data_IF_137601644343
#
_entry.id   IF_137601644343
#
_cell.length_a   1.000
_cell.length_b   1.000
_cell.length_c   1.000
_cell.angle_alpha   90.00
_cell.angle_beta   90.00
_cell.angle_gamma   90.00
#
_symmetry.space_group_name_H-M   'P 1'
#
loop_
_entity.id
_entity.type
_entity.pdbx_description
1 polymer ?
#
# COMPACT_ATOMS: atom_id res chain seq x y z
N UNK A 1 -23.96 14.84 1.46
CA UNK A 1 -24.29 13.57 1.03
C UNK A 1 -22.90 12.95 2.17
N UNK A 2 -23.23 12.11 2.95
CA UNK A 2 -22.59 11.30 3.94
C UNK A 2 -21.72 10.58 2.45
N UNK A 3 -20.20 10.66 2.88
CA UNK A 3 -19.35 10.02 1.99
C UNK A 3 -20.08 8.16 2.13
N UNK A 4 -19.77 7.35 0.51
CA UNK A 4 -20.15 6.30 0.73
C UNK A 4 -19.09 4.97 0.84
N UNK A 5 -18.33 5.87 2.32
CA UNK A 5 -17.49 4.57 2.92
C UNK A 5 -17.88 4.73 4.28
N UNK A 6 -17.25 3.54 5.17
CA UNK A 6 -17.32 3.98 6.31
C UNK A 6 -15.58 3.53 7.01
N UNK A 7 -14.59 4.20 7.59
CA UNK A 7 -13.42 3.79 8.40
C UNK A 7 -14.36 3.03 9.47
N UNK A 8 -13.75 1.59 9.56
CA UNK A 8 -14.46 0.81 11.15
C UNK A 8 -13.08 -0.49 11.36
N UNK A 9 -13.17 -0.77 12.64
CA UNK A 9 -11.99 -2.04 12.96
C UNK A 9 -12.25 -2.85 12.30
N UNK A 10 -11.22 -3.70 11.46
CA UNK A 10 -11.31 -5.07 11.30
C UNK A 10 -11.64 -6.09 11.92
N UNK A 11 -10.88 -5.74 13.06
CA UNK A 11 -11.50 -7.05 14.49
C UNK A 11 -12.74 -6.63 15.35
N UNK A 12 -12.66 -5.62 15.56
CA UNK A 12 -13.96 -5.24 16.82
C UNK A 12 -15.12 -4.37 15.69
N UNK A 13 -15.24 -4.03 14.29
CA UNK A 13 -16.56 -3.29 13.94
C UNK A 13 -16.72 -2.31 14.28
N UNK A 14 -15.90 -1.51 15.33
CA UNK A 14 -16.53 -0.16 16.16
C UNK A 14 -15.83 0.40 14.89
N UNK A 15 -16.76 2.07 14.77
CA UNK A 15 -16.37 3.01 13.85
C UNK A 15 -14.87 3.69 14.52
N UNK A 16 -14.24 4.04 13.23
CA UNK A 16 -12.99 4.72 13.43
C UNK A 16 -13.88 6.26 13.17
N UNK A 17 -12.89 7.40 13.91
CA UNK A 17 -13.06 8.58 13.70
C UNK A 17 -12.23 9.10 12.19
N UNK A 18 -12.82 9.75 11.41
CA UNK A 18 -12.47 10.23 10.06
C UNK A 18 -11.16 11.10 9.90
N UNK A 19 -11.10 12.05 11.11
CA UNK A 19 -10.37 13.19 11.25
C UNK A 19 -8.99 12.86 11.98
N UNK A 20 -8.32 13.59 11.41
CA UNK A 20 -6.90 13.72 12.26
C UNK A 20 -5.71 12.40 11.65
N UNK A 21 -4.98 12.14 12.43
CA UNK A 21 -3.75 11.58 11.82
C UNK A 21 -4.10 9.65 12.22
N UNK A 22 -4.10 8.82 11.27
CA UNK A 22 -4.34 7.38 11.59
C UNK A 22 -3.12 6.66 12.55
N UNK A 23 -4.04 5.57 12.92
CA UNK A 23 -3.48 4.84 14.18
C UNK A 23 -4.13 3.56 14.17
N UNK A 24 -3.90 2.58 14.67
CA UNK A 24 -4.81 1.03 15.14
C UNK A 24 -6.30 1.86 15.81
N UNK A 25 -7.03 0.69 15.60
CA UNK A 25 -7.88 0.82 16.88
C UNK A 25 -7.97 1.36 18.07
N UNK A 26 -8.53 2.46 18.81
CA UNK A 26 -8.55 2.89 20.05
C UNK A 26 -8.93 1.92 20.85
N UNK A 27 -10.14 1.12 20.58
CA UNK A 27 -10.83 0.01 21.78
C UNK A 27 -10.08 -1.26 21.54
N UNK A 28 -9.57 -1.68 20.22
CA UNK A 28 -8.58 -3.09 20.37
C UNK A 28 -7.63 -3.77 20.00
N UNK A 29 -6.68 -1.98 19.37
CA UNK A 29 -5.74 -1.92 18.57
C UNK A 29 -5.77 -2.88 17.34
N UNK A 30 -6.47 -3.31 16.80
CA UNK A 30 -6.66 -3.95 15.70
C UNK A 30 -6.75 -2.72 13.99
N UNK A 31 -6.65 -3.02 12.93
CA UNK A 31 -6.18 -2.11 11.98
C UNK A 31 -7.38 -1.92 11.66
N UNK A 32 -7.22 -0.58 10.91
CA UNK A 32 -8.43 0.39 10.33
C UNK A 32 -9.02 0.14 8.92
N UNK A 33 -9.80 -0.02 8.54
CA UNK A 33 -10.15 -0.31 7.27
C UNK A 33 -11.44 0.59 6.68
N UNK A 34 -11.44 0.94 5.58
CA UNK A 34 -12.27 1.49 4.40
C UNK A 34 -13.50 0.71 4.05
N UNK A 35 -15.12 0.55 4.15
CA UNK A 35 -15.54 -0.51 3.55
C UNK A 35 -16.37 0.33 2.84
N UNK A 36 -16.64 0.36 1.09
CA UNK A 36 -17.57 0.72 0.43
C UNK A 36 -18.69 0.39 0.11
N UNK A 37 -19.60 1.47 0.41
CA UNK A 37 -21.15 1.19 -0.06
C UNK A 37 -21.43 0.20 -1.58
N UNK A 38 -21.42 -0.99 -1.53
CA UNK A 38 -21.77 -2.22 -2.65
C UNK A 38 -22.76 -1.46 -4.31
N UNK A 39 -23.47 -0.62 -3.26
CA UNK A 39 -24.85 -0.32 -4.30
C UNK A 39 -23.77 1.21 -5.11
N UNK A 40 -23.50 1.74 -4.14
CA UNK A 40 -22.50 2.69 -4.56
C UNK A 40 -21.68 2.35 -5.94
N UNK A 41 -20.77 1.26 -5.61
CA UNK A 41 -19.42 1.00 -6.19
C UNK A 41 -20.23 0.22 -7.30
N UNK A 42 -21.30 -0.39 -8.04
CA UNK A 42 -22.04 -0.64 -9.18
C UNK A 42 -22.54 0.59 -10.01
N UNK A 43 -22.92 2.11 -9.53
CA UNK A 43 -22.90 2.95 -9.90
C UNK A 43 -21.37 3.77 -10.68
N UNK A 44 -20.30 3.31 -9.94
CA UNK A 44 -18.97 4.28 -10.33
C UNK A 44 -19.04 3.48 -11.79
N UNK A 45 -18.17 4.53 -12.51
CA UNK A 45 -17.87 4.91 -14.05
C UNK A 45 -16.42 5.32 -13.61
N UNK A 46 -15.37 4.78 -14.82
CA UNK A 46 -14.11 5.55 -14.61
C UNK A 46 -13.99 6.14 -15.52
N UNK A 47 -13.54 8.03 -15.36
CA UNK A 47 -13.22 8.39 -16.65
C UNK A 47 -11.89 9.12 -16.81
N UNK A 48 -11.32 9.22 -18.06
CA UNK A 48 -10.03 10.33 -18.37
C UNK A 48 -8.90 9.60 -18.44
N UNK A 49 -7.67 9.54 -18.45
CA UNK A 49 -6.35 9.31 -18.77
C UNK A 49 -6.19 8.19 -17.43
N UNK A 50 -5.68 6.93 -17.91
CA UNK A 50 -5.53 5.36 -17.07
C UNK A 50 -4.63 5.51 -15.89
N UNK A 51 -4.80 6.35 -15.43
CA UNK A 51 -3.46 7.14 -14.28
C UNK A 51 -4.51 5.96 -12.55
N UNK A 52 -2.99 6.24 -11.77
CA UNK A 52 -3.81 6.43 -10.00
C UNK A 52 -5.44 6.98 -9.78
N UNK A 53 -5.65 8.30 -10.17
CA UNK A 53 -6.44 9.04 -9.52
C UNK A 53 -7.91 8.97 -10.78
N UNK A 54 -7.53 8.28 -11.91
CA UNK A 54 -8.93 7.74 -12.12
C UNK A 54 -9.58 7.31 -11.44
N UNK A 55 -9.12 6.25 -10.47
CA UNK A 55 -9.52 5.18 -9.56
C UNK A 55 -10.02 6.51 -7.80
N UNK A 56 -10.25 7.85 -8.48
CA UNK A 56 -10.64 8.05 -6.85
C UNK A 56 -11.93 8.48 -6.94
N UNK A 57 -13.17 7.72 -7.41
CA UNK A 57 -14.10 7.38 -7.07
C UNK A 57 -14.84 5.94 -5.96
N UNK A 58 -13.68 5.36 -6.21
CA UNK A 58 -13.69 3.80 -5.19
C UNK A 58 -12.09 4.30 -4.20
N UNK A 59 -11.64 5.30 -4.25
CA UNK A 59 -11.15 6.04 -2.80
C UNK A 59 -11.66 6.51 -1.57
N UNK A 60 -11.34 6.64 -0.05
CA UNK A 60 -11.76 7.99 0.71
C UNK A 60 -11.18 9.37 -0.46
N UNK A 61 -12.15 10.01 -0.25
CA UNK A 61 -11.98 11.10 -1.08
C UNK A 61 -11.13 12.52 -0.13
N UNK A 62 -10.22 13.26 -0.60
CA UNK A 62 -9.52 14.25 -0.63
C UNK A 62 -9.88 15.16 -0.76
N UNK A 63 -8.93 16.52 -0.12
CA UNK A 63 -9.47 17.59 -0.89
C UNK A 63 -8.69 18.12 -2.15
N UNK A 64 -7.26 17.79 -1.81
CA UNK A 64 -5.95 18.29 -2.98
C UNK A 64 -5.58 16.97 -3.67
N UNK A 65 -5.78 16.43 -5.13
CA UNK A 65 -4.64 15.29 -5.33
C UNK A 65 -3.28 16.00 -5.50
N UNK A 66 -2.57 15.28 -5.19
CA UNK A 66 -1.08 15.42 -4.93
C UNK A 66 -0.78 14.39 -5.87
N UNK A 67 0.11 14.37 -6.83
CA UNK A 67 0.41 13.21 -8.27
C UNK A 67 1.95 13.52 -8.49
N UNK A 68 2.78 13.00 -8.93
CA UNK A 68 3.79 12.65 -9.69
C UNK A 68 3.79 11.99 -10.92
N UNK A 69 2.33 11.46 -11.52
CA UNK A 69 2.03 10.95 -12.55
C UNK A 69 1.81 9.14 -12.51
N UNK A 70 1.84 8.92 -10.90
CA UNK A 70 1.82 7.54 -10.78
C UNK A 70 0.07 6.94 -11.28
N UNK A 71 0.47 5.21 -11.63
CA UNK A 71 -0.18 4.93 -12.08
C UNK A 71 -0.81 4.31 -13.89
N UNK A 72 -1.59 3.84 -13.86
CA UNK A 72 -1.41 3.80 -15.46
C UNK A 72 -0.16 2.87 -15.97
N UNK A 73 0.06 1.53 -14.72
CA UNK A 73 1.32 1.40 -15.34
C UNK A 73 1.10 -0.09 -16.46
N UNK A 74 1.65 -0.46 -17.19
CA UNK A 74 2.39 -1.02 -17.92
C UNK A 74 1.38 -2.50 -17.70
N UNK A 75 0.96 -3.44 -18.46
CA UNK A 75 0.58 -4.55 -18.61
C UNK A 75 1.23 -5.68 -19.83
N UNK A 76 2.20 -6.22 -19.47
CA UNK A 76 2.99 -6.97 -20.60
C UNK A 76 2.50 -8.29 -20.67
N UNK A 77 2.56 -8.64 -21.93
CA UNK A 77 2.38 -10.43 -22.13
C UNK A 77 4.19 -10.97 -22.11
N UNK A 78 4.37 -11.78 -21.44
CA UNK A 78 6.01 -12.05 -21.28
C UNK A 78 5.83 -13.16 -21.99
N UNK A 79 5.72 -13.49 -23.24
CA UNK A 79 5.89 -14.33 -23.80
C UNK A 79 7.17 -15.70 -23.86
N UNK A 80 8.31 -15.07 -23.91
CA UNK A 80 9.64 -15.80 -23.71
C UNK A 80 9.44 -16.51 -22.49
N UNK A 81 9.13 -15.85 -21.24
CA UNK A 81 9.16 -16.50 -20.09
C UNK A 81 8.05 -17.13 -19.91
N UNK A 82 6.53 -17.02 -20.24
CA UNK A 82 5.83 -18.32 -20.47
C UNK A 82 6.28 -18.92 -21.13
N UNK A 83 6.71 -18.86 -22.82
CA UNK A 83 7.20 -20.56 -23.01
C UNK A 83 8.35 -21.38 -22.00
N UNK A 84 9.50 -20.38 -21.45
CA UNK A 84 10.13 -21.20 -20.43
C UNK A 84 10.07 -22.30 -19.38
N UNK A 85 8.42 -21.04 -18.76
CA UNK A 85 7.59 -21.85 -17.62
C UNK A 85 6.82 -22.67 -17.87
N UNK A 86 6.43 -22.94 -19.10
CA UNK A 86 4.96 -23.57 -19.86
C UNK A 86 3.96 -22.87 -19.90
N UNK A 87 3.40 -22.00 -19.23
CA UNK A 87 2.40 -21.01 -19.01
C UNK A 87 1.99 -20.05 -20.53
N UNK A 88 1.01 -20.86 -20.94
CA UNK A 88 0.24 -19.49 -22.05
C UNK A 88 0.12 -18.02 -22.31
N UNK A 89 -0.34 -18.24 -20.84
CA UNK A 89 -0.70 -16.29 -20.94
C UNK A 89 -0.26 -15.93 -19.55
N UNK A 90 0.81 -16.08 -19.48
CA UNK A 90 1.61 -15.09 -18.50
C UNK A 90 1.91 -13.81 -18.83
N UNK A 91 1.27 -12.64 -18.25
CA UNK A 91 1.56 -11.42 -17.85
C UNK A 91 1.96 -11.04 -16.96
N UNK A 92 3.06 -9.54 -16.97
CA UNK A 92 3.74 -8.79 -15.85
C UNK A 92 2.68 -7.43 -15.64
N UNK A 93 2.34 -7.51 -14.13
CA UNK A 93 2.09 -5.70 -14.19
C UNK A 93 2.98 -5.04 -13.86
N UNK A 94 4.03 -4.34 -14.64
CA UNK A 94 5.36 -3.49 -14.05
C UNK A 94 4.71 -2.58 -13.38
N UNK A 95 4.56 -2.49 -12.16
CA UNK A 95 4.52 -1.38 -11.31
C UNK A 95 5.90 -0.69 -10.66
N UNK A 96 7.22 -1.05 -11.46
CA UNK A 96 8.40 -0.28 -11.64
C UNK A 96 8.18 0.73 -12.12
N UNK A 97 7.05 1.29 -13.09
CA UNK A 97 7.11 2.25 -13.68
C UNK A 97 6.44 3.62 -13.31
N UNK A 98 6.16 3.39 -12.22
CA UNK A 98 5.67 4.54 -11.12
C UNK A 98 6.89 5.77 -11.11
N UNK A 99 6.77 6.63 -10.72
CA UNK A 99 8.08 7.85 -10.98
C UNK A 99 9.10 7.31 -9.80
N UNK A 100 8.66 6.81 -8.76
CA UNK A 100 10.14 6.27 -7.80
C UNK A 100 10.47 5.00 -7.64
N UNK A 101 10.09 4.32 -8.94
CA UNK A 101 9.82 2.59 -9.22
C UNK A 101 9.39 1.78 -8.22
N UNK A 102 8.52 2.40 -7.70
CA UNK A 102 7.46 1.20 -7.09
C UNK A 102 6.52 1.45 -7.08
N UNK A 103 5.24 0.31 -6.99
CA UNK A 103 4.04 0.33 -6.57
C UNK A 103 3.88 1.56 -5.08
N UNK A 104 4.43 1.70 -4.02
CA UNK A 104 4.27 2.65 -2.86
C UNK A 104 3.92 3.90 -3.42
N UNK A 105 4.33 4.31 -5.00
CA UNK A 105 3.85 5.97 -5.08
C UNK A 105 2.21 6.14 -5.02
N UNK A 106 1.61 5.28 -5.42
CA UNK A 106 0.28 5.14 -4.80
C UNK A 106 -0.13 5.71 -3.56
N UNK A 107 -0.02 4.52 -2.46
CA UNK A 107 0.18 5.14 -1.26
C UNK A 107 0.43 6.39 -0.89
N UNK A 108 1.74 7.22 -1.48
CA UNK A 108 2.25 7.75 -1.08
C UNK A 108 1.20 9.40 -1.49
N UNK A 109 1.03 9.02 -2.90
CA UNK A 109 -0.14 9.94 -3.52
C UNK A 109 -1.39 9.95 -2.79
N UNK A 110 -1.77 9.24 -2.60
CA UNK A 110 -3.27 9.40 -1.29
C UNK A 110 -3.16 9.50 0.25
N UNK A 111 -1.91 9.21 0.35
CA UNK A 111 -1.91 9.57 1.89
C UNK A 111 -1.02 11.38 1.97
N UNK A 112 -0.39 11.79 1.29
CA UNK A 112 0.03 12.95 0.93
C UNK A 112 -0.78 14.21 0.65
N UNK A 113 -2.12 13.29 0.09
CA UNK A 113 -3.21 13.85 -0.45
C UNK A 113 -3.73 14.60 0.58
N UNK A 114 -3.98 13.25 1.76
CA UNK A 114 -5.08 13.57 2.77
C UNK A 114 -4.59 14.12 3.58
N UNK A 115 -2.92 14.35 4.08
CA UNK A 115 -2.21 15.20 4.88
C UNK A 115 -2.50 16.52 4.81
N UNK A 116 -1.88 16.44 3.42
CA UNK A 116 -2.00 18.50 2.73
C UNK A 116 -3.04 19.04 2.99
N UNK A 117 -4.79 17.71 2.88
CA UNK A 117 -6.05 18.64 2.68
C UNK A 117 -6.60 18.74 4.23
N UNK A 118 -6.13 17.99 5.40
CA UNK A 118 -5.83 18.20 6.65
C UNK A 118 -5.00 19.37 6.82
N UNK A 119 -4.19 19.78 6.28
CA UNK A 119 -4.05 21.18 6.95
C UNK A 119 -2.61 20.63 7.18
N UNK A 120 -1.82 19.65 7.76
CA UNK A 120 -0.20 19.19 8.11
C UNK A 120 0.72 19.60 7.29
N UNK A 121 1.81 20.06 8.27
CA UNK A 121 3.19 20.22 7.45
C UNK A 121 4.10 19.16 7.58
N UNK A 122 3.68 18.25 8.30
CA UNK A 122 4.89 17.19 8.05
C UNK A 122 4.33 16.07 8.41
N UNK A 123 4.71 15.02 8.20
CA UNK A 123 4.42 13.36 7.97
C UNK A 123 5.69 12.82 8.54
N UNK A 124 5.46 11.51 9.33
CA UNK A 124 6.25 10.74 9.71
C UNK A 124 6.26 9.13 9.35
N UNK A 125 7.14 8.39 8.93
CA UNK A 125 6.81 7.04 8.70
C UNK A 125 8.11 6.31 9.03
N UNK A 126 7.54 4.90 9.43
CA UNK A 126 8.51 3.75 8.94
C UNK A 126 8.86 3.31 8.04
N UNK A 127 9.54 2.39 7.39
CA UNK A 127 9.80 1.81 6.03
C UNK A 127 11.16 0.92 6.33
N UNK A 128 11.17 -0.05 5.39
CA UNK A 128 11.99 -0.95 4.74
C UNK A 128 13.18 -0.36 3.21
N UNK A 129 12.20 0.85 2.87
CA UNK A 129 12.97 1.87 1.62
C UNK A 129 11.67 2.54 0.88
N UNK A 130 11.59 1.43 0.30
CA UNK A 130 10.20 1.84 -0.68
C UNK A 130 9.19 2.93 -0.24
N UNK A 131 8.80 2.76 0.42
CA UNK A 131 7.73 3.21 1.25
C UNK A 131 8.20 4.83 1.08
N UNK A 132 9.31 4.39 2.15
CA UNK A 132 10.15 6.04 2.45
C UNK A 132 10.78 6.63 0.77
N UNK A 133 11.31 6.32 -0.12
CA UNK A 133 11.65 7.39 -1.05
C UNK A 133 10.09 7.49 -1.60
N UNK A 134 9.54 6.70 -2.03
CA UNK A 134 8.07 7.28 -2.40
C UNK A 134 7.17 8.81 -1.97
N UNK A 135 7.36 8.40 0.09
CA UNK A 135 6.57 9.61 0.70
C UNK A 135 7.47 10.89 0.37
N UNK A 136 9.21 10.52 0.44
CA UNK A 136 9.97 11.78 0.58
C UNK A 136 9.72 12.85 -1.03
N UNK A 137 9.73 11.61 -2.04
CA UNK A 137 9.42 12.47 -3.05
C UNK A 137 7.71 13.44 -3.49
N UNK A 138 6.81 12.58 -2.64
CA UNK A 138 5.39 13.24 -3.02
C UNK A 138 5.50 14.64 -1.95
N UNK A 139 6.33 14.09 -0.53
CA UNK A 139 6.63 15.33 0.91
C UNK A 139 7.10 17.11 -0.04
N UNK A 140 8.31 16.19 -0.56
CA UNK A 140 8.97 17.21 -1.71
C UNK A 140 8.47 18.31 -2.88
N UNK A 141 6.83 17.47 -3.17
CA UNK A 141 6.53 18.26 -4.32
C UNK A 141 5.80 19.19 -3.29
N UNK A 142 5.14 18.84 -2.36
CA UNK A 142 4.12 20.09 -1.59
C UNK A 142 4.48 20.80 -0.16
N UNK A 143 6.16 20.84 -0.41
CA UNK A 143 6.75 21.39 0.49
C UNK A 143 6.69 21.12 2.08
N UNK A 144 6.30 19.75 2.57
CA UNK A 144 5.90 18.92 3.74
C UNK A 144 6.95 18.21 4.12
N UNK A 145 7.24 19.10 5.41
CA UNK A 145 8.65 18.16 5.76
C UNK A 145 8.42 16.90 6.27
N UNK A 146 9.27 16.01 5.94
CA UNK A 146 9.10 14.44 5.86
C UNK A 146 10.21 13.74 6.70
N UNK A 147 9.76 12.93 7.92
CA UNK A 147 10.18 12.23 9.14
C UNK A 147 10.39 10.40 8.26
N UNK A 148 11.55 10.12 8.34
CA UNK A 148 11.60 8.56 7.92
C UNK A 148 12.28 7.90 9.04
N UNK A 149 11.51 6.89 9.39
CA UNK A 149 12.10 6.06 10.64
C UNK A 149 12.81 4.82 9.96
N UNK A 150 14.11 3.89 9.46
CA UNK A 150 14.42 3.05 9.12
C UNK A 150 15.71 1.86 10.11
N UNK A 151 15.12 0.76 9.81
CA UNK A 151 16.42 -0.34 10.18
C UNK A 151 17.66 0.35 9.81
N UNK A 152 18.90 -0.11 10.98
CA UNK A 152 19.95 0.01 10.50
C UNK A 152 20.89 -0.56 9.26
N UNK A 153 19.86 -1.88 8.67
CA UNK A 153 20.29 -2.39 7.56
C UNK A 153 19.84 -1.87 6.17
N UNK A 154 19.14 -0.48 5.82
CA UNK A 154 18.84 0.14 4.72
C UNK A 154 19.10 0.18 3.82
N UNK A 155 18.56 -0.35 2.36
CA UNK A 155 19.55 -0.05 1.07
C UNK A 155 19.74 1.00 0.48
N UNK A 156 21.17 1.11 0.63
CA UNK A 156 21.99 2.93 0.09
C UNK A 156 21.35 3.45 -0.86
N UNK A 157 20.55 2.28 -1.76
CA UNK A 157 20.20 3.09 -3.00
C UNK A 157 18.74 3.83 -2.95
N UNK A 158 17.81 3.26 -1.67
CA UNK A 158 16.93 3.85 -1.20
C UNK A 158 16.84 4.85 -0.48
N UNK A 159 18.10 4.90 0.53
CA UNK A 159 18.39 5.97 1.49
C UNK A 159 19.13 7.22 0.65
N UNK A 160 19.68 7.04 -0.56
CA UNK A 160 20.11 8.26 -1.69
C UNK A 160 18.64 8.91 -2.10
N UNK A 161 17.73 7.85 -2.15
CA UNK A 161 16.56 8.60 -2.74
C UNK A 161 15.93 9.40 -1.96
N UNK A 162 15.46 9.29 -0.45
CA UNK A 162 14.79 9.74 0.26
C UNK A 162 15.97 10.73 1.03
N UNK A 163 17.18 11.09 1.22
CA UNK A 163 18.08 12.14 1.00
C UNK A 163 18.30 13.13 -0.39
N UNK A 164 17.75 12.32 -1.53
CA UNK A 164 17.87 13.41 -2.48
C UNK A 164 16.37 14.08 -3.01
N UNK A 165 15.40 13.94 -2.11
CA UNK A 165 13.90 14.46 -1.56
C UNK A 165 14.06 15.22 -0.40
N UNK A 166 15.16 15.94 0.19
CA UNK A 166 14.78 16.51 1.55
C UNK A 166 14.53 15.87 2.57
N UNK A 167 14.43 14.58 2.67
CA UNK A 167 13.76 13.90 4.24
C UNK A 167 15.07 13.71 5.06
N UNK A 168 14.72 13.94 6.17
CA UNK A 168 14.93 13.32 7.76
C UNK A 168 15.16 12.05 7.42
N UNK A 169 16.38 11.07 7.72
CA UNK A 169 16.39 9.73 7.86
C UNK A 169 16.82 9.72 9.15
N UNK A 170 16.39 8.78 10.24
CA UNK A 170 16.81 8.45 11.06
C UNK A 170 17.13 6.75 11.20
N UNK A 171 17.79 6.37 12.00
CA UNK A 171 17.33 4.98 12.33
C UNK A 171 17.03 4.49 13.57
N UNK A 172 16.73 3.07 13.61
CA UNK A 172 15.77 2.57 15.03
C UNK A 172 15.48 1.27 14.66
N UNK A 173 16.91 0.60 15.55
CA UNK A 173 16.92 -1.03 15.66
C UNK A 173 17.35 -1.53 14.86
N UNK A 174 17.35 -2.91 14.46
CA UNK A 174 17.67 -3.75 13.58
C UNK A 174 16.28 -4.15 12.45
N UNK A 175 15.20 -3.74 13.09
CA UNK A 175 13.68 -4.50 12.59
C UNK A 175 12.99 -3.66 12.45
N UNK A 176 11.93 -3.87 11.46
CA UNK A 176 11.35 -2.42 11.09
C UNK A 176 10.02 -2.63 12.24
N UNK A 177 9.46 -3.31 13.21
CA UNK A 177 8.71 -2.76 14.26
C UNK A 177 9.42 -2.00 15.22
N UNK A 178 10.04 -1.94 15.32
CA UNK A 178 11.05 -1.09 16.52
C UNK A 178 10.66 0.50 15.61
N UNK A 179 11.20 0.53 14.29
CA UNK A 179 11.11 1.72 13.64
C UNK A 179 9.40 2.14 13.36
N UNK A 180 8.57 1.14 13.38
CA UNK A 180 7.22 1.47 13.34
C UNK A 180 6.76 2.22 14.71
N UNK A 181 7.06 1.29 16.02
CA UNK A 181 6.78 2.18 17.48
C UNK A 181 7.45 3.89 17.53
N UNK A 182 8.61 3.86 17.03
CA UNK A 182 9.33 5.18 17.12
C UNK A 182 8.87 5.86 16.33
N UNK A 183 8.20 5.52 14.94
CA UNK A 183 7.41 6.11 14.08
C UNK A 183 6.25 6.69 14.63
N UNK A 184 5.69 5.62 15.06
CA UNK A 184 4.39 6.35 16.02
C UNK A 184 4.12 7.24 17.34
N UNK A 185 5.47 7.31 18.13
CA UNK A 185 5.84 8.37 19.20
C UNK A 185 6.13 9.63 18.39
N UNK A 186 7.26 9.39 17.61
CA UNK A 186 7.53 10.99 16.78
C UNK A 186 5.75 11.51 16.41
N UNK A 187 4.85 10.52 15.65
CA UNK A 187 3.76 11.07 15.33
C UNK A 187 3.00 11.61 16.70
N UNK A 188 2.89 11.11 17.68
CA UNK A 188 2.16 11.37 19.36
C UNK A 188 2.73 12.50 19.53
N UNK A 189 4.45 12.99 19.40
CA UNK A 189 5.10 13.81 20.44
C UNK A 189 4.46 15.52 19.94
N UNK A 190 5.09 15.06 18.17
CA UNK A 190 5.02 16.28 16.87
C UNK A 190 3.76 17.23 16.57
N UNK A 191 2.73 16.18 16.76
CA UNK A 191 1.26 16.43 15.67
C UNK A 191 1.83 15.71 14.36
N UNK A 192 2.40 15.37 13.81
CA UNK A 192 3.28 15.04 12.40
C UNK A 192 1.93 14.31 12.21
N UNK A 193 1.63 13.90 10.70
CA UNK A 193 1.30 13.01 10.19
C UNK A 193 1.33 11.56 9.98
N UNK A 194 0.81 10.81 10.93
CA UNK A 194 1.29 8.81 10.46
C UNK A 194 1.29 8.45 8.60
N UNK A 195 2.16 8.19 8.21
CA UNK A 195 2.28 7.82 6.69
C UNK A 195 2.69 6.44 6.92
N UNK A 196 2.92 5.84 7.97
CA UNK A 196 3.29 4.43 7.85
C UNK A 196 2.56 3.39 7.33
N UNK A 197 2.43 2.80 6.46
CA UNK A 197 1.38 1.75 5.74
C UNK A 197 0.77 0.65 6.16
N UNK A 198 1.61 0.27 7.47
CA UNK A 198 0.72 -0.44 8.18
C UNK A 198 0.13 0.02 9.09
N UNK A 199 -0.08 1.49 9.69
CA UNK A 199 -0.90 1.61 10.45
C UNK A 199 -1.97 3.63 9.67
N UNK A 200 -1.35 3.20 8.10
CA UNK A 200 -2.28 4.41 7.77
C UNK A 200 -3.27 3.92 6.43
N UNK A 201 -4.56 3.12 6.80
CA UNK A 201 -5.52 2.39 6.29
C UNK A 201 -5.78 3.05 4.48
N UNK A 202 -5.14 4.09 4.44
CA UNK A 202 -4.87 4.38 2.67
C UNK A 202 -4.36 3.83 1.69
N UNK A 203 -2.91 3.50 2.64
CA UNK A 203 -2.34 2.47 2.20
C UNK A 203 -3.01 1.44 1.41
N UNK A 204 -3.56 0.53 2.28
CA UNK A 204 -4.51 -0.45 1.39
C UNK A 204 -6.02 0.38 -0.03
N UNK A 205 -6.29 1.33 0.36
CA UNK A 205 -7.34 1.59 -0.25
C UNK A 205 -6.34 2.69 -1.69
N UNK A 206 -5.38 2.85 -1.79
CA UNK A 206 -4.40 3.33 -2.97
C UNK A 206 -3.93 1.71 -3.74
N UNK A 207 -3.37 0.84 -2.81
CA UNK A 207 -2.98 -0.13 -3.60
C UNK A 207 -4.19 -0.98 -4.49
N UNK A 208 -5.13 -0.98 -3.41
CA UNK A 208 -6.08 -2.20 -4.38
C UNK A 208 -6.77 -1.36 -5.86
N UNK A 209 -6.35 -0.26 -6.05
CA UNK A 209 -5.94 0.72 -7.57
C UNK A 209 -5.68 -0.74 -8.43
N UNK A 210 -4.82 -1.25 -8.54
CA UNK A 210 -4.13 -2.22 -9.05
C UNK A 210 -5.12 -3.19 -9.58
N UNK A 211 -5.66 -3.89 -8.95
CA UNK A 211 -6.78 -4.52 -9.19
C UNK A 211 -7.85 -4.36 -10.05
N UNK A 212 -8.58 -2.66 -10.08
CA UNK A 212 -9.26 -1.93 -11.14
C UNK A 212 -8.51 -1.79 -11.84
N UNK A 213 -7.54 -1.57 -12.16
CA UNK A 213 -6.11 -0.94 -13.13
C UNK A 213 -6.05 -2.44 -13.90
N UNK A 214 -5.89 -3.64 -13.32
CA UNK A 214 -5.83 -4.67 -14.12
C UNK A 214 -6.79 -5.21 -14.76
N UNK A 215 -8.63 -5.03 -14.00
CA UNK A 215 -9.32 -5.59 -14.97
C UNK A 215 -9.53 -4.38 -15.85
N UNK A 216 -9.38 -3.19 -16.04
CA UNK A 216 -9.57 -2.48 -17.23
C UNK A 216 -8.69 -2.81 -17.97
N UNK A 217 -7.31 -2.99 -18.32
CA UNK A 217 -6.10 -3.29 -19.08
C UNK A 217 -6.61 -4.52 -19.84
N UNK A 218 -7.15 -5.15 -19.08
CA UNK A 218 -6.96 -7.02 -19.25
C UNK A 218 -8.93 -7.52 -18.94
N UNK A 219 -8.84 -8.78 -19.46
CA UNK A 219 -9.74 -9.78 -18.55
C UNK A 219 -9.42 -9.96 -17.05
N UNK A 220 -10.57 -10.74 -16.30
CA UNK A 220 -10.16 -10.92 -14.88
C UNK A 220 -8.41 -12.26 -15.28
N UNK A 221 -7.25 -12.28 -14.54
CA UNK A 221 -6.58 -13.50 -14.65
C UNK A 221 -7.11 -14.56 -13.87
N UNK A 222 -7.00 -15.76 -13.78
CA UNK A 222 -7.21 -17.04 -13.15
C UNK A 222 -6.85 -16.90 -12.13
N UNK A 223 -5.15 -16.38 -11.86
CA UNK A 223 -4.24 -16.12 -10.92
C UNK A 223 -3.66 -14.83 -10.96
N UNK A 224 -3.25 -14.99 -9.55
CA UNK A 224 -2.00 -13.42 -9.58
C UNK A 224 -1.30 -13.58 -8.56
N UNK A 225 -0.15 -13.68 -8.77
CA UNK A 225 1.47 -13.91 -8.40
C UNK A 225 1.70 -12.77 -7.24
N UNK A 226 1.82 -12.22 -6.38
CA UNK A 226 2.60 -11.33 -5.93
C UNK A 226 3.61 -11.31 -4.85
N UNK A 227 4.28 -11.00 -4.69
CA UNK A 227 5.39 -10.17 -3.64
C UNK A 227 5.09 -9.65 -2.58
N UNK A 228 5.40 -10.41 -1.59
CA UNK A 228 4.71 -10.18 -0.03
C UNK A 228 5.48 -10.36 0.82
N UNK A 229 5.74 -8.76 1.78
CA UNK A 229 6.66 -8.67 2.84
C UNK A 229 5.49 -8.81 4.21
N UNK A 230 4.52 -7.75 4.38
CA UNK A 230 3.74 -7.87 5.55
C UNK A 230 2.25 -8.24 5.56
N UNK A 231 1.97 -8.31 4.17
CA UNK A 231 0.59 -8.64 3.58
C UNK A 231 -0.05 -7.79 3.05
N UNK A 232 0.28 -6.48 3.48
CA UNK A 232 -0.95 -5.61 3.09
C UNK A 232 -1.11 -5.19 1.56
N UNK A 233 0.01 -5.72 0.72
CA UNK A 233 -0.07 -5.58 -1.27
C UNK A 233 -1.11 -6.51 -1.22
N UNK A 234 -1.46 -8.03 -1.04
CA UNK A 234 -2.01 -9.24 -1.04
C UNK A 234 -3.55 -8.66 -0.60
N UNK A 235 -3.90 -8.37 0.71
CA UNK A 235 -4.68 -7.96 1.26
C UNK A 235 -5.63 -6.95 -0.02
N UNK A 236 -4.71 -6.08 0.07
CA UNK A 236 -5.35 -4.54 -0.79
C UNK A 236 -6.03 -5.04 -1.47
N UNK A 237 -5.30 -6.29 -2.44
CA UNK A 237 -5.69 -6.63 -3.92
C UNK A 237 -6.53 -7.43 -4.24
N UNK A 238 -6.57 -8.44 -2.94
CA UNK A 238 -7.92 -9.19 -2.68
C UNK A 238 -9.53 -8.16 -2.60
N UNK A 239 -9.30 -6.91 -1.30
CA UNK A 239 -10.06 -6.15 -1.39
C UNK A 239 -10.62 -5.52 -2.85
N UNK A 240 -9.81 -4.95 -3.48
CA UNK A 240 -10.13 -4.63 -4.85
C UNK A 240 -11.00 -5.32 -5.31
N UNK A 241 -10.15 -6.60 -5.86
CA UNK A 241 -11.12 -7.97 -6.52
C UNK A 241 -12.70 -8.01 -6.30
N UNK A 242 -12.48 -7.88 -4.75
CA UNK A 242 -13.57 -8.42 -3.70
C UNK A 242 -14.74 -7.15 -4.16
N UNK A 243 -14.50 -5.68 -4.14
CA UNK A 243 -15.28 -4.38 -4.36
C UNK A 243 -15.82 -5.02 -5.80
N UNK A 244 -14.83 -5.20 -6.77
CA UNK A 244 -15.30 -5.76 -8.29
C UNK A 244 -16.04 -6.51 -8.03
N UNK A 245 -15.97 -7.51 -8.02
CA UNK A 245 -17.20 -8.65 -7.28
C UNK A 245 -18.54 -7.91 -6.59
N UNK A 246 -18.58 -7.76 -6.32
CA UNK A 246 -19.78 -7.26 -4.86
C UNK A 246 -20.36 -6.32 -6.17
N UNK A 247 -19.47 -5.41 -6.81
CA UNK A 247 -20.21 -4.12 -7.60
C UNK A 247 -21.03 -4.58 -8.79
N UNK A 248 -20.56 -6.74 -9.25
CA UNK A 248 -20.75 -6.71 -10.69
C UNK A 248 -20.24 -6.59 -11.50
N UNK A 249 -19.08 -6.24 -11.81
CA UNK A 249 -18.25 -5.67 -12.36
C UNK A 249 -17.24 -6.90 -13.13
N UNK A 250 -17.19 -7.73 -12.57
CA UNK A 250 -16.59 -9.06 -12.89
C UNK A 250 -17.65 -10.75 -12.07
N UNK A 251 -17.43 -11.30 -13.09
CA UNK A 251 -17.88 -12.20 -12.49
C UNK A 251 -17.62 -13.27 -11.20
N UNK A 252 -16.23 -13.45 -11.32
CA UNK A 252 -14.92 -14.00 -10.02
C UNK A 252 -13.87 -13.89 -10.24
N UNK A 253 -13.57 -13.61 -8.52
CA UNK A 253 -12.03 -12.87 -8.31
C UNK A 253 -11.23 -13.86 -8.85
N UNK A 254 -10.10 -13.45 -8.70
CA UNK A 254 -9.07 -14.29 -9.62
C UNK A 254 -8.16 -15.03 -8.30
N UNK A 255 -7.86 -16.19 -8.54
CA UNK A 255 -6.91 -16.70 -7.10
C UNK A 255 -5.57 -15.66 -6.68
N UNK A 256 -5.22 -15.73 -5.64
CA UNK A 256 -4.16 -14.77 -5.14
C UNK A 256 -3.11 -15.89 -4.84
N UNK A 257 -2.03 -15.83 -4.83
CA UNK A 257 -0.61 -16.66 -4.66
C UNK A 257 0.31 -15.44 -3.94
N UNK A 258 0.26 -15.24 -2.66
CA UNK A 258 1.72 -14.86 -1.97
C UNK A 258 2.97 -15.37 -1.81
N UNK A 259 3.72 -15.05 -2.52
CA UNK A 259 5.17 -15.08 -2.26
C UNK A 259 6.17 -14.52 -1.67
N UNK A 260 6.77 -15.21 -0.68
CA UNK A 260 7.96 -14.48 -0.01
C UNK A 260 9.33 -15.29 0.06
N UNK A 261 10.57 -14.57 0.23
CA UNK A 261 11.84 -15.15 0.36
C UNK A 261 11.85 -15.99 1.30
N UNK A 262 12.41 -17.78 1.04
CA UNK A 262 12.74 -18.55 1.67
C UNK A 262 13.02 -17.92 2.73
N UNK A 263 13.78 -17.31 3.08
CA UNK A 263 14.31 -16.91 3.85
C UNK A 263 13.94 -15.74 5.19
N UNK A 264 12.70 -15.70 4.70
CA UNK A 264 11.74 -14.55 5.34
C UNK A 264 10.32 -15.17 4.60
N UNK A 265 9.60 -16.30 5.53
CA UNK A 265 8.62 -16.29 4.80
C UNK A 265 7.48 -16.36 5.83
N UNK A 266 7.27 -15.81 6.96
CA UNK A 266 6.65 -15.87 8.21
C UNK A 266 4.47 -16.35 7.94
N UNK A 267 4.62 -15.56 6.95
CA UNK A 267 3.03 -15.12 6.71
C UNK A 267 3.07 -17.16 5.64
N UNK A 268 3.54 -17.37 4.82
CA UNK A 268 4.09 -18.16 3.82
C UNK A 268 4.07 -19.30 4.65
N UNK A 269 4.38 -19.44 6.01
CA UNK A 269 5.30 -20.63 6.84
C UNK A 269 3.83 -21.00 7.99
N UNK A 270 3.43 -19.47 7.93
CA UNK A 270 1.83 -20.01 9.06
C UNK A 270 1.09 -20.25 7.81
N UNK A 271 0.52 -20.15 7.03
CA UNK A 271 -0.52 -20.69 6.14
C UNK A 271 -0.36 -22.02 5.82
N UNK A 272 0.90 -22.41 5.25
CA UNK A 272 1.16 -23.76 5.05
C UNK A 272 1.40 -24.79 5.56
N UNK A 273 1.38 -24.20 7.12
CA UNK A 273 1.07 -24.62 8.48
C UNK A 273 0.06 -24.92 9.05
N UNK A 274 -1.07 -24.07 8.56
CA UNK A 274 -2.80 -24.18 9.23
C UNK A 274 -2.75 -23.11 10.23
N UNK A 275 -1.56 -22.43 10.44
CA UNK A 275 -1.55 -21.17 11.87
C UNK A 275 -2.47 -20.40 11.75
N UNK A 276 -3.15 -20.18 12.21
CA UNK A 276 -3.92 -18.27 12.29
C UNK A 276 -3.08 -17.53 12.29
N UNK A 277 -1.90 -17.13 12.88
CA UNK A 277 -0.97 -15.90 13.34
C UNK A 277 0.17 -16.33 12.48
N UNK A 278 1.19 -14.96 12.02
CA UNK A 278 2.32 -15.22 11.10
C UNK A 278 2.83 -15.88 12.42
N UNK A 279 4.08 -16.54 11.93
CA UNK A 279 5.51 -17.01 13.00
C UNK A 279 6.29 -15.76 12.89
N UNK A 280 6.53 -15.69 14.31
CA UNK A 280 7.91 -14.61 14.62
C UNK A 280 9.35 -15.06 14.20
N UNK A 281 9.90 -14.32 13.44
CA UNK A 281 11.41 -14.38 13.13
C UNK A 281 12.09 -13.14 13.92
N UNK A 282 12.93 -13.59 14.17
CA UNK A 282 14.29 -12.65 14.92
C UNK A 282 15.01 -12.01 13.58
N UNK A 283 14.94 -12.64 12.62
CA UNK A 283 15.59 -11.72 11.66
C UNK A 283 15.41 -13.19 10.35
N UNK A 284 15.35 -11.73 9.28
CA UNK A 284 15.17 -12.30 7.69
C UNK A 284 16.34 -12.39 6.96
N UNK A 285 16.91 -13.41 6.61
CA UNK A 285 18.00 -13.61 5.19
C UNK A 285 17.84 -13.63 3.79
N UNK A 286 17.66 -12.95 3.13
CA UNK A 286 17.10 -12.58 1.79
C UNK A 286 17.80 -11.05 0.91
N UNK A 287 18.01 -11.26 -0.16
CA UNK A 287 18.44 -10.07 -1.12
C UNK A 287 17.31 -9.25 -1.07
N UNK A 288 16.17 -9.84 -0.77
CA UNK A 288 14.84 -9.03 -1.07
C UNK A 288 14.92 -8.41 -0.42
N UNK A 289 15.66 -7.22 0.30
CA UNK A 289 15.55 -6.06 1.58
C UNK A 289 13.74 -5.51 1.62
N UNK A 290 13.49 -5.53 0.75
CA UNK A 290 11.84 -4.68 0.75
C UNK A 290 10.93 -5.48 0.79
N UNK A 291 11.11 -6.79 1.05
CA UNK A 291 9.84 -7.92 1.52
C UNK A 291 10.17 -8.52 2.85
N UNK A 292 11.29 -8.12 3.09
CA UNK A 292 11.82 -8.85 4.69
C UNK A 292 11.36 -8.60 6.03
#
# INVERSE_FOLDING_TARGET
>A
MDPPYVLGCSSCHEKAPGEGSYSRCADCGGFLEYTFDPEYLKGVRFKGPLTFWRYAPVMPRVEKAVSLGEGGTPYWKAERLGEHLGLRNLHLKDETRNPTNSFKDRSAALIMSDAVGKGFDSVVCATNGNHGASLAAYSAKEDVSCRIVVPADLDLGKLAQMIASDAHVEEAGDRIDVAIEKARKIALETGAYQATTELNPLSMEAIKTISYELVEQSSVPDWVAIAMGSGVTIHSLWKGFTELEEAGKIDSKPRLIGVQAEGCAPIADAFNKHIEEPLFLESGDTVATAIR
#
